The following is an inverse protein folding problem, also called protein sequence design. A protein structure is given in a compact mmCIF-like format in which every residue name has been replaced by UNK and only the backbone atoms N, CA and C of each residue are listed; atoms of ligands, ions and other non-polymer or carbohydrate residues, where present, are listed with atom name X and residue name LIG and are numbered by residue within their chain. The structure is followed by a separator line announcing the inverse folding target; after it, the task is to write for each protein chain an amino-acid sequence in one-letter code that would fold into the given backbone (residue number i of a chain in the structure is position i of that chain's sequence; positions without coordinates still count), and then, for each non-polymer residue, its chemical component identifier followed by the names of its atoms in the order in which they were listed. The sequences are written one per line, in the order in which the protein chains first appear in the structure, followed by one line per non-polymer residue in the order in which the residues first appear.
data_IF_419339145185
#
_entry.id   IF_419339145185
#
_cell.length_a   1.000
_cell.length_b   1.000
_cell.length_c   1.000
_cell.angle_alpha   90.00
_cell.angle_beta   90.00
_cell.angle_gamma   90.00
#
_symmetry.space_group_name_H-M   'P 1'
#
loop_
_entity.id
_entity.type
_entity.pdbx_description
1 polymer ?
#
# COMPACT_ATOMS: atom_id res chain seq x y z
N UNK A 1 23.85 -0.35 -19.04
CA UNK A 1 22.51 -0.19 -18.43
C UNK A 1 22.08 1.51 -18.25
N UNK A 2 20.89 1.64 -18.85
CA UNK A 2 20.50 2.99 -18.65
C UNK A 2 19.95 3.50 -17.06
N UNK A 3 20.08 4.56 -16.32
CA UNK A 3 19.67 5.26 -15.38
C UNK A 3 17.97 4.86 -15.65
N UNK A 4 17.13 4.42 -14.39
CA UNK A 4 15.34 4.16 -14.62
C UNK A 4 15.22 5.41 -14.48
N UNK A 5 14.47 6.19 -15.28
CA UNK A 5 13.52 7.32 -15.34
C UNK A 5 11.86 7.28 -15.56
N UNK A 6 11.35 7.10 -13.90
CA UNK A 6 10.03 7.25 -13.98
C UNK A 6 8.92 8.05 -15.51
N UNK A 7 7.94 6.87 -15.98
CA UNK A 7 7.23 7.27 -16.86
C UNK A 7 6.70 8.42 -16.81
N UNK A 8 6.22 8.95 -14.95
CA UNK A 8 5.84 10.02 -14.86
C UNK A 8 6.04 11.50 -15.34
N UNK A 9 5.40 12.44 -16.31
CA UNK A 9 6.22 13.88 -16.47
C UNK A 9 5.33 14.54 -15.96
N UNK A 10 4.46 14.09 -14.71
CA UNK A 10 3.48 15.16 -13.61
C UNK A 10 4.90 15.78 -12.31
N UNK A 11 5.17 16.61 -12.13
CA UNK A 11 5.77 17.11 -10.82
C UNK A 11 5.28 16.05 -9.56
N UNK A 12 6.01 15.33 -9.15
CA UNK A 12 6.07 14.67 -7.68
C UNK A 12 6.25 15.39 -6.55
N UNK A 13 5.33 15.78 -5.26
CA UNK A 13 5.95 16.22 -4.06
C UNK A 13 6.88 14.97 -3.10
N UNK A 14 8.27 15.76 -2.64
CA UNK A 14 8.80 14.85 -2.18
C UNK A 14 8.15 15.25 -0.85
N UNK A 15 8.38 13.23 0.00
CA UNK A 15 8.26 12.78 0.72
C UNK A 15 9.32 11.81 1.12
N UNK A 16 9.35 11.98 2.53
CA UNK A 16 10.55 11.31 3.39
C UNK A 16 10.48 9.56 3.41
N UNK A 17 9.36 8.74 2.70
CA UNK A 17 9.23 7.31 2.50
C UNK A 17 10.33 7.11 1.00
N UNK A 18 10.28 8.68 0.38
CA UNK A 18 11.51 8.06 -1.15
C UNK A 18 12.64 7.79 -0.51
N UNK A 19 13.15 8.95 0.64
CA UNK A 19 14.87 8.48 1.15
C UNK A 19 14.56 7.42 1.62
N UNK A 20 13.67 7.04 2.87
CA UNK A 20 13.65 5.70 3.23
C UNK A 20 13.73 4.51 2.57
N UNK A 21 13.31 4.33 0.88
CA UNK A 21 13.78 3.62 0.72
C UNK A 21 15.12 3.24 -0.53
N UNK A 22 15.46 4.92 -0.58
CA UNK A 22 16.75 4.95 -1.17
C UNK A 22 17.69 4.03 -0.12
N UNK A 23 17.35 4.57 1.00
CA UNK A 23 18.42 4.25 2.28
C UNK A 23 17.85 2.49 2.35
N UNK A 24 17.32 2.23 1.76
CA UNK A 24 17.09 0.22 1.67
C UNK A 24 18.09 0.06 0.64
N UNK A 25 18.07 0.57 -0.19
CA UNK A 25 18.21 0.37 -2.12
C UNK A 25 19.49 0.03 -1.89
N UNK A 26 19.97 1.28 -1.10
CA UNK A 26 22.00 1.42 -0.60
C UNK A 26 22.46 0.53 0.00
N UNK A 27 21.30 0.26 1.00
CA UNK A 27 22.36 -0.66 2.87
C UNK A 27 21.42 -2.30 2.06
N UNK A 28 20.94 -2.65 1.06
CA UNK A 28 20.58 -3.86 0.68
C UNK A 28 21.58 -4.97 0.73
N UNK A 29 21.42 -5.97 1.49
CA UNK A 29 21.84 -6.92 2.07
C UNK A 29 21.50 -8.36 1.48
N UNK A 30 20.39 -8.64 1.94
CA UNK A 30 19.25 -9.81 1.60
C UNK A 30 17.78 -9.60 1.81
N UNK A 31 17.03 -10.21 1.62
CA UNK A 31 15.39 -9.71 1.81
C UNK A 31 14.56 -9.49 0.56
N UNK A 32 13.27 -9.51 0.79
CA UNK A 32 11.93 -8.84 -0.49
C UNK A 32 12.03 -7.87 0.46
N UNK A 33 11.66 -6.63 -0.16
CA UNK A 33 11.00 -5.60 0.19
C UNK A 33 9.83 -4.91 -0.13
N UNK A 34 8.84 -4.88 0.60
CA UNK A 34 7.19 -5.05 0.70
C UNK A 34 7.20 -3.33 1.12
N UNK A 35 6.12 -2.88 0.25
CA UNK A 35 5.91 -1.49 0.10
C UNK A 35 4.05 -1.77 0.32
N UNK A 36 3.86 -1.29 1.65
CA UNK A 36 2.49 -1.05 2.14
C UNK A 36 2.03 0.05 2.09
N UNK A 37 0.36 -0.19 2.29
CA UNK A 37 -0.27 1.37 2.71
C UNK A 37 -1.63 1.07 1.90
N UNK A 38 -2.25 2.43 1.90
CA UNK A 38 -3.56 2.23 1.45
C UNK A 38 -3.59 2.27 0.33
N UNK A 39 -4.92 2.02 -0.56
CA UNK A 39 -5.41 2.03 -2.30
C UNK A 39 -5.30 3.46 -2.38
N UNK A 40 -4.48 3.61 -3.44
CA UNK A 40 -3.90 5.17 -3.85
C UNK A 40 -3.48 5.89 -2.77
N UNK A 41 -2.71 5.84 -2.12
CA UNK A 41 -1.70 6.51 -1.13
C UNK A 41 -0.26 6.76 -1.67
N UNK A 42 -0.64 6.24 -2.94
CA UNK A 42 0.95 6.72 -3.82
C UNK A 42 2.18 6.04 -3.93
N UNK A 43 2.02 4.60 -3.06
CA UNK A 43 2.92 3.56 -3.48
C UNK A 43 4.13 3.51 -4.32
N UNK A 44 3.21 2.83 -5.68
CA UNK A 44 4.14 2.98 -7.19
C UNK A 44 5.07 4.18 -7.54
N UNK A 45 4.14 5.41 -6.95
CA UNK A 45 4.70 6.74 -7.27
C UNK A 45 6.18 6.82 -6.28
N UNK A 46 6.20 6.46 -5.39
CA UNK A 46 7.21 6.46 -4.18
C UNK A 46 8.37 5.80 -4.51
N UNK A 47 8.08 4.64 -4.91
CA UNK A 47 9.18 3.29 -5.40
C UNK A 47 9.91 3.79 -6.83
N UNK A 48 9.18 4.43 -7.68
CA UNK A 48 9.53 5.10 -8.79
C UNK A 48 10.27 6.23 -8.91
N UNK A 49 9.95 7.60 -8.02
CA UNK A 49 10.59 8.37 -7.74
C UNK A 49 12.07 7.75 -6.73
N UNK A 50 12.02 6.80 -5.52
CA UNK A 50 12.94 6.50 -5.16
C UNK A 50 14.02 5.71 -6.06
N UNK A 51 13.55 5.46 -7.08
CA UNK A 51 14.22 4.81 -8.21
C UNK A 51 15.03 5.53 -8.87
N UNK A 52 14.66 6.78 -9.00
CA UNK A 52 15.12 7.72 -10.10
C UNK A 52 16.51 7.65 -10.30
N UNK A 53 17.04 7.72 -11.32
CA UNK A 53 18.90 7.55 -11.81
C UNK A 53 19.29 6.28 -11.58
N UNK A 54 18.42 5.18 -10.87
CA UNK A 54 19.03 3.86 -10.39
C UNK A 54 19.35 2.99 -11.81
N UNK A 55 20.52 2.53 -11.68
CA UNK A 55 20.57 1.45 -13.22
C UNK A 55 20.66 -0.34 -12.42
N UNK A 56 20.41 -0.44 -13.09
CA UNK A 56 19.76 -2.20 -13.23
C UNK A 56 18.61 -2.33 -12.63
N UNK A 57 17.37 -1.56 -12.80
CA UNK A 57 15.77 -1.80 -12.65
C UNK A 57 15.47 -2.25 -13.69
N UNK A 58 14.80 -2.82 -13.52
CA UNK A 58 13.42 -3.69 -14.30
C UNK A 58 11.59 -3.76 -13.39
N UNK A 59 11.24 -3.42 -14.01
CA UNK A 59 9.93 -3.27 -13.14
C UNK A 59 8.69 -3.89 -14.29
N UNK A 60 8.08 -5.15 -13.36
CA UNK A 60 7.10 -5.40 -13.95
C UNK A 60 6.02 -5.37 -13.17
N UNK A 61 4.67 -5.41 -13.84
CA UNK A 61 3.32 -5.45 -13.30
C UNK A 61 2.65 -7.05 -13.05
N UNK A 62 2.09 -7.25 -12.21
CA UNK A 62 1.74 -9.00 -12.35
C UNK A 62 0.13 -8.53 -12.44
N UNK A 63 -0.72 -9.07 -13.55
CA UNK A 63 -1.83 -8.28 -13.81
C UNK A 63 -3.16 -9.99 -13.50
N UNK A 64 -1.97 -11.56 -13.64
CA UNK A 64 -2.20 -12.10 -14.02
C UNK A 64 -1.37 -13.67 -14.04
N UNK A 65 -2.16 -15.20 -14.02
CA UNK A 65 -1.18 -16.01 -13.64
C UNK A 65 -0.13 -16.78 -14.08
N UNK A 66 0.12 -15.96 -15.28
CA UNK A 66 1.14 -15.82 -16.68
C UNK A 66 2.55 -14.94 -16.43
N UNK A 67 1.72 -14.26 -15.23
CA UNK A 67 3.14 -12.92 -15.03
C UNK A 67 4.31 -13.56 -15.50
N UNK A 68 4.67 -14.72 -14.72
CA UNK A 68 6.08 -15.55 -15.01
C UNK A 68 6.81 -15.57 -15.61
N UNK A 69 6.12 -15.78 -17.36
CA UNK A 69 6.63 -15.96 -18.37
C UNK A 69 6.34 -14.72 -19.24
N UNK A 70 5.39 -13.61 -18.91
CA UNK A 70 5.47 -12.53 -19.53
C UNK A 70 7.21 -11.62 -19.21
N UNK A 71 7.07 -12.24 -17.43
CA UNK A 71 8.72 -11.44 -16.89
C UNK A 71 9.69 -12.08 -17.76
N UNK A 72 9.49 -13.19 -18.17
CA UNK A 72 11.09 -13.92 -18.48
C UNK A 72 11.00 -13.56 -20.10
N UNK A 73 10.02 -13.49 -20.85
CA UNK A 73 9.96 -13.08 -22.40
C UNK A 73 10.52 -11.37 -22.32
N UNK A 74 9.84 -10.36 -21.57
CA UNK A 74 10.25 -9.45 -20.98
C UNK A 74 12.02 -8.71 -20.86
N UNK A 75 12.27 -9.71 -20.39
CA UNK A 75 14.05 -10.10 -20.40
C UNK A 75 14.74 -10.60 -21.57
N UNK A 76 13.99 -10.97 -22.20
CA UNK A 76 14.29 -11.87 -23.07
C UNK A 76 15.35 -13.01 -23.06
N UNK A 77 14.32 -14.22 -21.77
CA UNK A 77 14.58 -15.19 -21.69
C UNK A 77 14.42 -16.58 -21.94
N UNK A 78 14.76 -17.62 -22.50
CA UNK A 78 13.73 -18.47 -23.02
C UNK A 78 13.31 -19.16 -22.05
N UNK A 79 13.87 -19.11 -20.40
CA UNK A 79 13.18 -19.77 -18.99
C UNK A 79 13.77 -19.27 -18.45
N UNK A 80 13.50 -19.86 -17.08
CA UNK A 80 13.83 -19.95 -15.64
C UNK A 80 15.89 -20.08 -14.89
N UNK A 81 15.90 -20.67 -16.03
CA UNK A 81 17.21 -21.21 -15.60
C UNK A 81 18.46 -20.18 -16.26
N UNK A 82 18.01 -19.09 -16.85
CA UNK A 82 18.53 -18.43 -17.50
C UNK A 82 18.71 -16.98 -16.69
N UNK A 83 17.67 -16.80 -15.99
CA UNK A 83 17.75 -15.57 -15.26
C UNK A 83 18.83 -15.25 -14.33
N UNK A 84 19.48 -16.69 -13.36
CA UNK A 84 20.62 -16.47 -12.64
C UNK A 84 22.00 -15.74 -13.67
N UNK A 85 22.26 -16.31 -14.62
CA UNK A 85 23.15 -15.63 -15.27
C UNK A 85 23.18 -14.57 -15.78
N UNK A 86 21.67 -13.89 -15.98
CA UNK A 86 21.51 -12.98 -16.21
C UNK A 86 21.87 -11.25 -15.20
N UNK A 87 20.87 -12.09 -13.98
CA UNK A 87 21.28 -11.24 -13.00
C UNK A 87 22.93 -11.39 -12.26
N UNK A 88 23.67 -12.34 -12.39
CA UNK A 88 24.93 -12.70 -12.07
C UNK A 88 25.41 -11.54 -13.00
N UNK A 89 25.47 -11.29 -14.20
CA UNK A 89 26.19 -9.88 -15.03
C UNK A 89 25.85 -8.85 -15.28
N UNK A 90 24.69 -8.78 -14.97
CA UNK A 90 24.15 -7.55 -14.20
C UNK A 90 24.55 -6.92 -12.81
N UNK A 91 24.92 -7.46 -11.98
CA UNK A 91 25.07 -7.46 -11.30
C UNK A 91 27.04 -6.61 -11.16
N UNK A 92 27.55 -8.07 -11.82
CA UNK A 92 29.11 -7.66 -11.69
C UNK A 92 29.46 -6.24 -12.48
N UNK A 93 28.25 -5.92 -13.39
CA UNK A 93 28.14 -4.58 -14.45
C UNK A 93 27.94 -3.06 -13.58
N UNK A 94 27.15 -3.47 -11.88
CA UNK A 94 26.91 -2.49 -11.29
C UNK A 94 27.88 -1.81 -10.46
N UNK A 95 28.46 -3.40 -10.00
CA UNK A 95 29.88 -3.15 -9.08
C UNK A 95 30.75 -2.24 -9.83
N UNK A 96 31.38 -2.34 -10.92
CA UNK A 96 31.88 -1.58 -11.84
C UNK A 96 31.52 -0.01 -11.58
N UNK A 97 30.38 0.07 -12.18
CA UNK A 97 29.57 1.77 -11.88
C UNK A 97 29.51 2.43 -10.87
N UNK A 98 29.51 1.55 -9.32
CA UNK A 98 29.48 2.38 -8.05
C UNK A 98 28.30 2.94 -8.08
N UNK A 99 27.24 2.67 -8.30
CA UNK A 99 25.80 3.13 -8.23
C UNK A 99 25.09 2.81 -6.64
N UNK A 100 23.90 3.63 -6.88
CA UNK A 100 23.21 3.30 -5.42
C UNK A 100 23.01 1.91 -5.30
N UNK A 101 22.44 1.10 -5.99
CA UNK A 101 22.41 -0.37 -6.22
C UNK A 101 23.90 -1.05 -6.21
N UNK A 102 24.26 -1.96 -5.46
CA UNK A 102 25.29 -2.88 -6.01
C UNK A 102 24.52 -4.17 -6.80
N UNK A 103 23.82 -3.93 -6.32
CA UNK A 103 22.65 -5.90 -7.29
C UNK A 103 21.55 -5.63 -8.11
N UNK A 104 21.45 -6.11 -9.31
CA UNK A 104 19.83 -5.73 -9.91
C UNK A 104 18.87 -5.56 -8.67
N UNK A 105 17.61 -4.44 -9.38
CA UNK A 105 16.71 -4.31 -9.11
C UNK A 105 15.37 -4.91 -10.04
N UNK A 106 14.69 -5.20 -9.06
CA UNK A 106 13.29 -5.86 -10.01
C UNK A 106 12.03 -5.69 -8.83
N UNK A 107 11.03 -4.85 -9.30
CA UNK A 107 9.89 -4.05 -8.84
C UNK A 107 8.96 -5.08 -9.18
N UNK A 108 8.06 -5.76 -8.51
CA UNK A 108 7.29 -6.18 -8.44
C UNK A 108 5.72 -5.60 -8.29
N UNK A 109 4.71 -4.87 -9.30
CA UNK A 109 3.85 -3.89 -9.29
C UNK A 109 2.51 -4.88 -8.82
N UNK A 110 1.84 -5.00 -8.14
CA UNK A 110 0.87 -5.78 -7.79
C UNK A 110 -0.35 -4.46 -7.94
N UNK A 111 -1.72 -4.52 -8.81
CA UNK A 111 -2.05 -3.74 -9.20
C UNK A 111 -3.51 -4.78 -8.24
N UNK A 112 -4.54 -3.71 -7.83
CA UNK A 112 -5.64 -4.19 -6.82
C UNK A 112 -6.73 -5.25 -7.50
N UNK A 113 -6.44 -5.35 -8.91
CA UNK A 113 -7.33 -6.09 -9.84
C UNK A 113 -6.46 -7.46 -9.39
N UNK A 114 -5.44 -8.00 -9.19
CA UNK A 114 -5.14 -9.27 -9.37
C UNK A 114 -4.94 -10.00 -7.87
N UNK A 115 -6.01 -11.01 -8.08
CA UNK A 115 -6.44 -11.66 -7.35
C UNK A 115 -5.81 -13.10 -6.94
N UNK A 116 -4.83 -13.93 -7.74
CA UNK A 116 -4.01 -14.68 -7.62
C UNK A 116 -2.96 -14.24 -8.06
N UNK A 117 -2.30 -16.22 -7.64
CA UNK A 117 -0.69 -16.27 -7.52
C UNK A 117 0.10 -15.09 -6.84
N UNK A 118 -0.05 -14.72 -5.44
CA UNK A 118 0.73 -14.12 -4.32
C UNK A 118 1.50 -15.16 -3.82
N UNK A 119 1.36 -16.41 -3.79
CA UNK A 119 2.05 -17.44 -2.95
C UNK A 119 3.65 -17.51 -4.35
N UNK A 120 2.88 -17.83 -5.43
CA UNK A 120 3.84 -17.57 -6.56
C UNK A 120 4.84 -16.45 -6.38
N UNK A 121 4.56 -15.73 -6.69
CA UNK A 121 5.29 -13.62 -6.38
C UNK A 121 6.22 -13.82 -5.39
N UNK A 122 5.24 -14.65 -3.95
CA UNK A 122 6.25 -14.41 -2.70
C UNK A 122 7.59 -15.90 -2.62
N UNK A 123 7.16 -16.52 -3.57
CA UNK A 123 8.16 -17.48 -3.43
C UNK A 123 9.40 -17.44 -4.86
N UNK A 124 8.52 -16.42 -5.52
CA UNK A 124 9.72 -16.10 -6.44
C UNK A 124 10.76 -14.92 -5.81
N UNK A 125 9.83 -14.21 -5.14
CA UNK A 125 10.66 -12.64 -4.03
C UNK A 125 11.18 -13.46 -3.40
N UNK A 126 11.34 -14.48 -2.41
CA UNK A 126 12.26 -15.61 -1.92
C UNK A 126 13.35 -16.15 -2.35
N UNK A 127 13.40 -16.96 -3.62
CA UNK A 127 14.28 -17.15 -4.32
C UNK A 127 15.02 -15.91 -4.34
N UNK A 128 15.05 -14.99 -5.41
CA UNK A 128 15.98 -14.29 -5.36
C UNK A 128 16.60 -13.41 -4.45
N UNK A 129 16.12 -13.11 -3.48
CA UNK A 129 16.60 -12.25 -1.98
C UNK A 129 17.42 -13.16 -0.91
N UNK A 130 17.07 -14.09 -1.03
CA UNK A 130 17.32 -15.00 0.44
C UNK A 130 17.66 -16.42 0.51
N UNK A 131 17.45 -17.06 -1.01
CA UNK A 131 18.00 -18.83 -0.76
C UNK A 131 19.83 -18.90 -1.24
N UNK A 132 20.02 -19.25 -0.02
CA UNK A 132 21.75 -19.64 0.56
C UNK A 132 22.01 -20.45 -0.66
N UNK A 133 21.28 -21.13 -1.44
CA UNK A 133 21.63 -21.77 -3.21
C UNK A 133 22.04 -20.51 -4.30
N UNK A 134 21.45 -19.39 -4.14
CA UNK A 134 21.87 -17.99 -4.76
C UNK A 134 22.19 -16.54 -4.04
N UNK A 135 23.67 -16.88 -3.58
CA UNK A 135 23.59 -15.40 -3.12
C UNK A 135 22.80 -14.43 -3.41
N UNK A 136 22.56 -14.18 -2.25
CA UNK A 136 21.38 -12.63 -2.93
C UNK A 136 20.97 -12.02 -4.38
N UNK A 137 20.65 -12.49 -5.29
CA UNK A 137 21.53 -12.59 -6.68
C UNK A 137 20.18 -11.15 -7.48
N UNK A 138 19.24 -10.61 -6.48
CA UNK A 138 18.94 -9.44 -6.72
C UNK A 138 18.11 -8.65 -5.26
N UNK A 139 17.95 -7.43 -5.41
CA UNK A 139 16.95 -6.72 -4.53
C UNK A 139 15.50 -6.73 -5.28
N UNK A 140 14.61 -7.64 -4.60
CA UNK A 140 13.36 -7.73 -4.87
C UNK A 140 12.41 -6.40 -4.35
N UNK A 141 11.97 -5.80 -4.68
CA UNK A 141 10.62 -4.69 -4.31
C UNK A 141 9.27 -5.03 -4.58
N UNK A 142 8.47 -5.05 -4.03
CA UNK A 142 7.19 -5.62 -3.98
C UNK A 142 5.91 -4.53 -3.61
N UNK A 143 5.17 -3.90 -4.50
CA UNK A 143 4.46 -3.03 -4.38
C UNK A 143 3.06 -3.84 -4.64
N UNK A 144 2.16 -3.78 -3.21
CA UNK A 144 0.97 -4.58 -3.31
C UNK A 144 0.13 -3.24 -3.29
N UNK A 145 -0.80 -3.27 -4.06
CA UNK A 145 -2.07 -2.42 -4.03
C UNK A 145 -2.75 -1.83 -2.96
N UNK A 146 -2.50 -2.86 -2.02
CA UNK A 146 -3.22 -2.22 -0.91
C UNK A 146 -2.75 -3.33 0.15
N UNK A 147 -3.08 -2.82 1.63
CA UNK A 147 -2.67 -3.32 2.68
C UNK A 147 -3.01 -4.88 3.42
N UNK A 148 -4.21 -4.90 2.68
CA UNK A 148 -5.10 -6.43 2.39
C UNK A 148 -3.99 -7.51 1.54
N UNK A 149 -3.68 -6.81 0.66
CA UNK A 149 -2.68 -7.56 -0.49
C UNK A 149 -1.10 -8.08 0.02
N UNK A 150 -0.54 -6.99 0.70
CA UNK A 150 0.45 -6.87 1.17
C UNK A 150 0.52 -8.22 2.50
N UNK A 151 -0.47 -8.17 3.40
CA UNK A 151 -0.71 -9.31 4.18
C UNK A 151 -0.53 -10.59 3.48
N UNK A 152 -1.19 -10.62 2.48
CA UNK A 152 -1.57 -11.90 1.84
C UNK A 152 -0.09 -12.29 1.72
N UNK A 153 1.36 -11.50 1.29
CA UNK A 153 2.58 -11.93 0.53
C UNK A 153 3.50 -11.84 2.29
N UNK A 154 3.65 -13.27 2.06
CA UNK A 154 4.47 -14.06 3.36
C UNK A 154 6.00 -14.53 2.32
N UNK A 155 6.87 -13.44 2.74
CA UNK A 155 8.11 -14.10 1.77
C UNK A 155 9.18 -14.30 3.10
N UNK A 156 8.58 -15.21 3.71
CA UNK A 156 9.35 -15.96 4.82
C UNK A 156 9.11 -15.59 6.46
N UNK A 157 7.86 -14.68 6.32
CA UNK A 157 7.48 -14.40 7.85
C UNK A 157 8.68 -12.89 8.24
N UNK A 158 8.36 -12.29 9.14
CA UNK A 158 9.13 -10.96 9.29
C UNK A 158 10.92 -10.93 8.99
N UNK A 159 11.13 -11.96 9.02
CA UNK A 159 12.68 -12.66 9.32
C UNK A 159 13.26 -12.00 7.80
N UNK A 160 12.07 -12.56 6.81
CA UNK A 160 12.85 -12.68 5.66
C UNK A 160 12.29 -11.31 4.29
N UNK A 161 11.90 -10.37 5.35
CA UNK A 161 10.95 -9.24 4.47
C UNK A 161 11.21 -8.23 5.19
N UNK A 162 11.42 -6.38 4.38
CA UNK A 162 11.14 -5.14 5.64
C UNK A 162 10.11 -4.78 4.98
N UNK A 163 9.69 -4.45 5.70
CA UNK A 163 8.03 -3.70 5.12
C UNK A 163 8.31 -2.09 5.56
N UNK A 164 7.60 -1.43 4.20
CA UNK A 164 7.38 0.05 4.58
C UNK A 164 6.09 0.49 4.22
N UNK A 165 5.48 1.29 5.03
CA UNK A 165 4.40 1.73 4.72
C UNK A 165 4.26 3.34 4.18
N UNK A 166 3.13 3.60 3.19
CA UNK A 166 3.49 4.72 2.53
C UNK A 166 1.98 4.84 3.05
N UNK A 167 2.31 6.11 3.80
CA UNK A 167 1.06 7.01 4.26
C UNK A 167 0.24 7.45 3.20
N UNK A 168 -0.87 8.69 3.70
CA UNK A 168 -1.23 9.15 3.06
C UNK A 168 -0.47 10.93 3.11
N UNK A 169 -0.98 11.72 2.03
CA UNK A 169 0.27 12.90 2.59
C UNK A 169 0.06 13.59 4.03
N UNK A 170 0.81 13.94 4.55
CA UNK A 170 0.74 15.54 5.76
C UNK A 170 0.03 16.57 4.86
N UNK A 171 -0.20 17.36 5.87
CA UNK A 171 -0.83 18.68 5.81
C UNK A 171 0.40 19.14 4.57
N UNK A 172 1.57 19.72 5.15
CA UNK A 172 2.82 19.76 3.86
C UNK A 172 2.70 19.55 2.44
N UNK A 173 2.83 18.29 2.65
CA UNK A 173 2.56 17.16 1.36
C UNK A 173 1.45 17.58 0.57
N UNK A 174 -0.19 17.57 1.10
CA UNK A 174 -0.97 17.80 0.38
C UNK A 174 -0.77 19.24 0.05
N UNK A 175 -0.95 20.14 0.99
CA UNK A 175 -0.09 21.67 -0.19
C UNK A 175 0.39 21.72 -1.03
N UNK A 176 1.32 21.23 -0.70
CA UNK A 176 2.65 21.07 -2.28
C UNK A 176 2.09 20.71 -3.08
N UNK A 177 1.40 19.47 -3.00
CA UNK A 177 0.66 18.88 -3.96
C UNK A 177 -0.37 19.51 -4.91
N UNK A 178 -1.12 20.43 -3.79
CA UNK A 178 -2.30 21.10 -4.72
C UNK A 178 -1.74 22.08 -5.23
N UNK A 179 -0.66 22.59 -4.67
CA UNK A 179 0.40 24.06 -5.70
C UNK A 179 0.95 23.43 -6.43
N UNK A 180 1.22 22.33 -6.78
CA UNK A 180 1.81 21.93 -8.43
C UNK A 180 0.82 21.54 -9.43
N UNK A 181 -0.36 21.19 -8.75
CA UNK A 181 -2.06 21.56 -9.31
C UNK A 181 -2.37 23.12 -9.69
N UNK A 182 -1.57 24.00 -9.23
CA UNK A 182 -2.06 25.21 -9.30
C UNK A 182 -3.76 25.63 -8.61
N UNK A 183 -4.06 24.43 -7.44
CA UNK A 183 -4.78 24.80 -6.35
C UNK A 183 -4.32 25.23 -4.98
N UNK A 184 -3.24 26.40 -4.87
CA UNK A 184 -2.86 26.48 -3.74
C UNK A 184 -3.65 27.19 -2.59
N UNK A 185 -4.47 27.84 -3.14
CA UNK A 185 -5.15 28.56 -2.28
C UNK A 185 -6.18 28.12 -1.65
N UNK A 186 -6.82 27.15 -2.12
CA UNK A 186 -7.64 26.55 -2.00
C UNK A 186 -7.85 24.90 -1.40
N UNK A 187 -6.36 24.52 -0.97
CA UNK A 187 -6.28 23.60 -0.37
C UNK A 187 -7.37 22.58 0.87
N UNK A 188 -7.28 23.52 1.77
CA UNK A 188 -8.26 23.42 3.10
C UNK A 188 -9.11 22.68 1.87
N UNK A 189 -10.43 23.24 1.53
CA UNK A 189 -11.15 22.65 0.53
C UNK A 189 -11.22 21.62 0.68
N UNK A 190 -10.24 21.26 -0.81
CA UNK A 190 -10.02 20.04 -1.37
C UNK A 190 -9.60 19.11 -0.16
N UNK A 191 -8.68 19.08 0.80
CA UNK A 191 -8.50 18.10 1.68
C UNK A 191 -9.89 18.12 2.62
N UNK A 192 -10.57 18.96 2.99
CA UNK A 192 -12.40 18.47 3.82
C UNK A 192 -13.09 17.65 2.51
N UNK A 193 -12.87 17.72 1.53
CA UNK A 193 -13.84 17.42 0.14
C UNK A 193 -13.59 15.73 -0.13
N UNK A 194 -11.73 15.84 -0.52
CA UNK A 194 -11.47 14.30 -0.66
C UNK A 194 -10.62 13.77 0.36
N UNK A 195 -9.97 14.55 1.80
CA UNK A 195 -9.12 14.01 2.23
C UNK A 195 -7.64 14.18 1.96
N UNK A 196 -6.68 13.77 2.36
CA UNK A 196 -5.22 13.42 2.36
C UNK A 196 -4.65 12.58 1.25
N UNK A 197 -5.31 11.75 0.90
CA UNK A 197 -5.12 10.04 -0.28
C UNK A 197 -4.67 10.98 -1.08
N UNK A 198 -3.23 10.74 -1.80
CA UNK A 198 -2.81 11.59 -2.82
C UNK A 198 -3.81 11.07 -4.42
N UNK A 199 -4.15 9.62 -4.88
CA UNK A 199 -5.61 9.30 -5.52
C UNK A 199 -6.80 10.20 -5.45
N UNK A 200 -7.12 10.40 -4.22
CA UNK A 200 -8.30 11.09 -4.66
C UNK A 200 -8.29 12.74 -4.78
N UNK A 201 -6.88 12.88 -3.84
CA UNK A 201 -6.40 14.22 -4.54
C UNK A 201 -6.37 15.05 -6.34
N UNK A 202 -5.58 13.64 -6.31
CA UNK A 202 -5.39 13.52 -8.38
C UNK A 202 -6.46 13.37 -9.08
N UNK A 203 -7.26 13.00 -8.66
CA UNK A 203 -8.50 12.70 -9.17
C UNK A 203 -9.79 14.53 -8.98
N UNK A 204 -9.62 14.42 -7.62
CA UNK A 204 -10.30 15.66 -7.43
C UNK A 204 -9.82 16.94 -8.49
N UNK A 205 -8.53 17.12 -8.31
CA UNK A 205 -7.93 18.41 -9.47
C UNK A 205 -8.40 17.80 -10.80
N UNK A 206 -8.11 16.89 -11.15
CA UNK A 206 -8.30 16.42 -12.55
C UNK A 206 -10.15 17.11 -13.07
N UNK A 207 -10.78 16.97 -12.20
CA UNK A 207 -12.39 17.06 -12.24
C UNK A 207 -12.41 18.45 -11.74
N UNK A 208 -11.63 19.50 -11.43
CA UNK A 208 -12.09 20.65 -10.53
C UNK A 208 -12.61 21.35 -11.78
N UNK A 209 -14.04 22.03 -11.09
CA UNK A 209 -14.29 23.05 -12.48
C UNK A 209 -14.71 24.31 -11.32
N UNK A 210 -14.65 24.41 -10.15
CA UNK A 210 -15.09 24.95 -9.11
C UNK A 210 -15.53 24.56 -7.37
N UNK A 211 -15.82 25.74 -6.92
CA UNK A 211 -15.90 24.92 -5.32
C UNK A 211 -17.81 24.03 -5.33
N UNK A 212 -18.53 24.11 -6.38
CA UNK A 212 -19.81 23.21 -6.49
C UNK A 212 -18.97 21.89 -6.45
N UNK A 213 -17.78 21.36 -7.39
CA UNK A 213 -16.81 19.98 -7.85
C UNK A 213 -16.43 19.19 -6.29
N UNK A 214 -16.12 20.01 -5.16
CA UNK A 214 -15.50 19.98 -3.65
C UNK A 214 -16.73 19.58 -3.13
N UNK A 215 -17.98 20.47 -3.47
CA UNK A 215 -19.02 19.93 -2.52
C UNK A 215 -19.91 18.62 -2.64
N UNK A 216 -19.85 18.43 -3.71
CA UNK A 216 -20.01 17.29 -4.71
C UNK A 216 -19.40 16.26 -4.15
N UNK A 217 -18.01 16.37 -4.30
CA UNK A 217 -17.22 15.00 -4.07
C UNK A 217 -17.02 14.94 -2.31
N UNK A 218 -17.46 15.88 -1.42
CA UNK A 218 -17.07 15.80 -0.08
C UNK A 218 -18.92 14.47 0.18
N UNK A 219 -19.59 15.26 0.04
CA UNK A 219 -20.79 14.41 -0.03
C UNK A 219 -20.63 13.01 -0.58
N UNK A 220 -20.23 12.77 -1.87
CA UNK A 220 -19.98 11.34 -2.57
C UNK A 220 -19.10 10.51 -1.62
N UNK A 221 -18.00 11.11 -0.85
CA UNK A 221 -17.21 10.43 0.04
C UNK A 221 -17.59 10.34 1.53
N UNK A 222 -18.46 10.84 1.75
CA UNK A 222 -19.27 11.17 3.04
C UNK A 222 -20.08 10.04 3.09
N UNK A 223 -21.14 9.81 2.12
CA UNK A 223 -21.74 8.55 1.56
C UNK A 223 -21.38 6.91 1.28
N UNK A 224 -20.36 7.03 0.67
CA UNK A 224 -19.34 5.97 0.65
C UNK A 224 -18.88 5.65 1.64
N UNK A 225 -18.34 6.38 2.84
CA UNK A 225 -17.57 6.06 4.20
C UNK A 225 -18.59 5.73 4.89
N UNK A 226 -19.91 6.35 5.02
CA UNK A 226 -20.93 5.61 5.60
C UNK A 226 -21.87 3.88 5.40
N UNK A 227 -21.47 4.40 4.05
CA UNK A 227 -22.10 2.68 3.40
C UNK A 227 -20.60 1.70 3.72
N UNK A 228 -19.38 1.90 3.69
CA UNK A 228 -18.63 0.83 4.02
C UNK A 228 -18.55 0.64 5.53
N UNK A 229 -18.84 2.09 5.97
CA UNK A 229 -18.59 1.39 7.70
C UNK A 229 -19.89 0.46 8.13
N UNK A 230 -21.16 0.90 7.48
CA UNK A 230 -22.60 0.24 8.05
C UNK A 230 -22.22 -1.29 7.67
N UNK A 231 -21.49 -1.70 6.02
CA UNK A 231 -21.72 -3.16 5.77
C UNK A 231 -20.46 -3.98 6.88
N UNK A 232 -19.19 -3.01 7.12
CA UNK A 232 -18.24 -3.65 7.89
C UNK A 232 -18.85 -4.23 9.17
N UNK A 233 -19.38 -3.26 9.57
CA UNK A 233 -19.99 -3.38 11.01
C UNK A 233 -21.14 -4.37 11.07
N UNK A 234 -21.70 -4.80 10.19
CA UNK A 234 -23.22 -5.43 9.75
C UNK A 234 -22.72 -7.08 9.37
N UNK A 235 -21.54 -6.78 8.14
CA UNK A 235 -21.72 -8.36 7.82
C UNK A 235 -19.79 -8.92 8.08
N UNK A 236 -18.65 -8.09 8.33
CA UNK A 236 -17.66 -8.89 9.11
C UNK A 236 -18.23 -9.78 10.26
N UNK A 237 -18.11 -11.05 10.69
CA UNK A 237 -19.00 -11.47 10.97
C UNK A 237 -17.65 -12.97 11.04
N UNK A 238 -16.77 -12.98 11.17
CA UNK A 238 -15.33 -13.90 11.12
C UNK A 238 -15.54 -15.05 12.40
N UNK A 239 -16.00 -13.88 13.71
CA UNK A 239 -15.99 -14.61 14.37
C UNK A 239 -17.13 -14.16 16.04
N UNK A 240 -18.11 -13.96 15.14
CA UNK A 240 -19.42 -13.06 15.82
C UNK A 240 -19.39 -11.95 15.54
N UNK A 241 -19.80 -10.62 16.55
CA UNK A 241 -19.83 -9.37 16.01
C UNK A 241 -17.96 -8.35 15.46
N UNK A 242 -17.58 -9.26 14.66
CA UNK A 242 -16.63 -8.69 14.81
C UNK A 242 -16.04 -7.18 14.27
N UNK A 243 -16.86 -7.14 13.11
CA UNK A 243 -16.94 -5.88 12.20
C UNK A 243 -17.48 -4.36 13.26
N UNK A 244 -17.94 -5.04 14.14
CA UNK A 244 -18.80 -4.07 14.85
C UNK A 244 -17.42 -3.67 16.26
N UNK A 245 -17.07 -5.25 16.86
CA UNK A 245 -16.28 -5.06 18.07
C UNK A 245 -15.17 -4.41 17.42
N UNK A 246 -14.67 -4.05 16.26
CA UNK A 246 -13.52 -3.70 16.00
C UNK A 246 -13.52 -2.03 15.65
N UNK A 247 -14.99 -1.88 15.15
CA UNK A 247 -15.26 -0.53 14.86
C UNK A 247 -15.23 0.40 16.60
N UNK A 248 -16.26 -0.55 17.03
CA UNK A 248 -15.74 0.38 18.84
C UNK A 248 -14.64 0.71 19.43
N UNK A 249 -13.39 -0.48 19.50
CA UNK A 249 -12.31 -0.29 20.13
C UNK A 249 -11.44 0.45 19.42
N UNK A 250 -11.54 0.91 18.02
CA UNK A 250 -11.27 1.77 17.27
C UNK A 250 -11.61 3.14 17.55
N UNK A 251 -12.52 3.08 17.85
CA UNK A 251 -13.33 4.59 18.58
C UNK A 251 -12.65 4.91 19.68
N UNK A 252 -12.57 3.90 20.77
CA UNK A 252 -12.29 3.73 22.31
C UNK A 252 -11.07 4.71 22.25
N UNK A 253 -10.09 3.58 21.35
CA UNK A 253 -8.61 4.06 21.40
C UNK A 253 -8.82 5.60 21.04
N UNK A 254 -9.08 6.18 20.15
CA UNK A 254 -8.75 7.53 19.49
C UNK A 254 -9.36 8.44 20.27
N UNK A 255 -10.83 7.84 21.74
CA UNK A 255 -11.14 8.89 22.12
C UNK A 255 -9.98 8.58 23.65
N UNK A 256 -9.60 8.11 23.98
CA UNK A 256 -8.07 7.45 24.47
C UNK A 256 -6.69 7.94 24.48
N UNK A 257 -6.31 8.65 23.14
CA UNK A 257 -5.03 9.06 22.74
C UNK A 257 -4.27 8.36 22.77
N UNK A 258 -4.58 6.46 22.63
CA UNK A 258 -3.66 5.48 22.41
C UNK A 258 -3.93 4.97 20.63
N UNK A 259 -2.33 3.96 20.41
CA UNK A 259 -2.44 2.86 19.17
C UNK A 259 -3.76 1.88 20.19
N UNK A 260 -4.47 0.97 18.78
CA UNK A 260 -5.15 0.25 19.10
C UNK A 260 -3.63 -1.10 19.04
N UNK A 261 -3.11 -1.46 19.87
CA UNK A 261 -1.99 -2.21 19.87
C UNK A 261 -2.41 -3.32 19.90
N UNK A 262 -3.27 -4.09 20.98
CA UNK A 262 -4.07 -5.50 20.90
C UNK A 262 -5.85 -5.18 21.07
N UNK A 263 -6.45 -5.24 19.72
CA UNK A 263 -7.69 -5.74 19.64
C UNK A 263 -7.88 -6.55 20.43
N UNK A 264 -8.80 -6.98 20.84
CA UNK A 264 -9.56 -8.16 21.61
C UNK A 264 -10.66 -8.93 20.80
N UNK A 265 -10.20 -8.75 19.62
CA UNK A 265 -11.23 -9.92 19.02
C UNK A 265 -10.75 -11.30 18.16
N UNK A 266 -11.48 -12.10 18.33
CA UNK A 266 -11.04 -13.52 18.23
C UNK A 266 -10.62 -13.83 16.82
N UNK A 267 -11.01 -12.93 15.97
CA UNK A 267 -10.52 -12.92 14.46
C UNK A 267 -8.91 -12.39 14.28
N UNK A 268 -8.52 -13.42 13.62
CA UNK A 268 -6.44 -12.75 12.97
C UNK A 268 -6.72 -11.74 12.00
N UNK A 269 -5.94 -10.51 12.11
CA UNK A 269 -5.69 -9.56 11.62
C UNK A 269 -5.52 -9.91 9.62
N UNK A 270 -5.53 -10.99 9.68
CA UNK A 270 -5.33 -11.92 8.43
C UNK A 270 -6.95 -12.35 7.67
N UNK A 271 -7.61 -13.08 8.62
CA UNK A 271 -8.90 -13.10 8.10
C UNK A 271 -9.73 -11.89 7.92
N UNK A 272 -9.35 -10.94 8.67
CA UNK A 272 -10.01 -9.62 8.46
C UNK A 272 -9.93 -8.80 6.89
N UNK A 273 -8.54 -8.94 6.85
CA UNK A 273 -7.55 -8.56 5.34
C UNK A 273 -8.68 -9.17 4.81
N UNK A 274 -8.29 -10.43 4.00
CA UNK A 274 -9.15 -11.36 3.31
C UNK A 274 -10.54 -10.71 2.82
N UNK A 275 -11.07 -10.63 4.09
CA UNK A 275 -12.95 -10.23 4.34
C UNK A 275 -13.16 -8.94 3.18
N UNK A 276 -12.06 -7.64 3.63
CA UNK A 276 -11.86 -6.89 3.03
C UNK A 276 -11.80 -6.88 1.69
N UNK A 277 -10.65 -7.54 1.52
CA UNK A 277 -10.17 -7.75 -0.12
C UNK A 277 -11.23 -8.82 -0.44
N UNK A 278 -11.90 -9.52 -0.52
CA UNK A 278 -13.07 -9.77 -1.12
C UNK A 278 -14.20 -9.49 -1.26
N UNK A 279 -14.96 -8.50 -0.20
CA UNK A 279 -15.97 -7.60 -0.35
C UNK A 279 -15.44 -6.20 -0.72
N UNK A 280 -14.33 -5.51 -1.09
CA UNK A 280 -14.14 -4.62 -0.99
C UNK A 280 -14.83 -3.62 -0.95
N UNK A 281 -14.77 -3.92 1.03
CA UNK A 281 -14.68 -2.36 1.78
C UNK A 281 -13.59 -2.49 2.41
N UNK A 282 -13.12 -0.88 2.61
CA UNK A 282 -12.22 -0.65 2.79
C UNK A 282 -12.13 1.01 4.28
N UNK A 283 -13.20 0.64 5.02
CA UNK A 283 -13.80 1.21 6.24
C UNK A 283 -12.62 1.01 7.08
N UNK A 284 -11.70 -0.21 7.66
CA UNK A 284 -10.94 -0.65 8.13
C UNK A 284 -9.94 -0.63 7.62
N UNK A 285 -8.32 -0.74 8.43
CA UNK A 285 -7.01 -1.07 7.74
C UNK A 285 -6.33 -1.87 8.54
N UNK A 286 -5.26 -3.01 8.61
CA UNK A 286 -4.33 -3.27 9.42
C UNK A 286 -3.17 -2.49 9.21
N UNK A 287 -2.19 -2.15 9.47
CA UNK A 287 -1.38 -1.27 9.25
C UNK A 287 0.23 -2.03 9.42
N UNK A 288 0.66 -2.73 8.54
CA UNK A 288 1.50 -4.04 8.48
C UNK A 288 2.88 -2.96 9.22
N UNK A 289 2.93 -2.54 9.31
CA UNK A 289 4.48 -1.86 10.26
C UNK A 289 4.08 -1.25 11.47
N UNK A 290 3.31 -0.89 12.28
CA UNK A 290 2.99 -0.48 13.39
C UNK A 290 1.77 -1.61 14.11
N UNK A 291 1.49 -3.10 13.17
CA UNK A 291 0.77 -4.09 13.94
C UNK A 291 -0.38 -2.97 14.75
N UNK A 292 -1.30 -2.86 14.26
CA UNK A 292 -2.26 -2.30 14.78
C UNK A 292 -3.13 -2.50 13.77
N UNK A 293 -4.81 -2.29 13.98
CA UNK A 293 -5.78 -1.79 13.27
C UNK A 293 -5.86 -0.23 12.85
N UNK A 294 -6.41 0.39 12.02
CA UNK A 294 -6.67 1.70 12.01
C UNK A 294 -7.84 2.10 10.59
N UNK A 295 -8.82 2.86 11.18
CA UNK A 295 -10.00 3.58 10.41
C UNK A 295 -9.09 3.96 9.22
N UNK A 296 -9.78 4.09 7.98
CA UNK A 296 -9.04 3.77 6.34
C UNK A 296 -9.25 5.44 5.92
N UNK A 297 -9.66 6.29 7.01
CA UNK A 297 -10.06 7.77 6.85
C UNK A 297 -10.38 8.32 7.76
N UNK A 298 -10.41 9.81 8.44
CA UNK A 298 -11.36 10.43 8.96
C UNK A 298 -12.53 10.55 8.86
N UNK A 299 -13.42 10.52 7.81
CA UNK A 299 -14.50 10.11 7.24
C UNK A 299 -14.86 8.76 7.47
N UNK A 300 -14.34 7.41 7.72
CA UNK A 300 -14.85 6.36 8.51
C UNK A 300 -15.08 6.35 9.95
N UNK A 301 -13.88 7.11 10.62
CA UNK A 301 -14.13 7.16 11.71
C UNK A 301 -15.59 7.88 12.06
N UNK A 302 -15.47 9.38 11.66
CA UNK A 302 -16.46 9.92 11.96
C UNK A 302 -18.35 8.89 11.68
N UNK A 303 -17.85 8.17 10.46
CA UNK A 303 -19.31 7.73 10.38
C UNK A 303 -19.78 6.39 11.12
N UNK A 304 -18.44 5.85 11.73
CA UNK A 304 -18.66 5.04 12.31
C UNK A 304 -19.09 5.57 14.00
N UNK A 305 -18.34 7.16 14.14
CA UNK A 305 -19.52 7.44 15.59
C UNK A 305 -20.58 7.45 15.40
N UNK A 306 -21.18 8.04 14.27
CA UNK A 306 -22.76 8.26 13.91
C UNK A 306 -23.44 7.17 14.37
N UNK A 307 -23.06 5.84 13.23
CA UNK A 307 -23.36 4.50 13.36
C UNK A 307 -23.77 3.81 14.55
N UNK A 308 -22.58 4.26 15.53
CA UNK A 308 -22.71 3.36 16.79
C UNK A 308 -23.82 3.87 17.63
N UNK A 309 -23.71 5.25 17.58
CA UNK A 309 -24.42 6.03 18.51
C UNK A 309 -25.52 5.90 18.04
N UNK A 310 -26.21 6.14 17.11
CA UNK A 310 -27.61 5.60 16.67
C UNK A 310 -28.11 4.19 16.80
N UNK A 311 -27.17 3.52 17.64
CA UNK A 311 -27.56 2.44 17.41
C UNK A 311 -28.25 1.99 19.17
N UNK A 312 -29.38 1.95 19.37
CA UNK A 312 -29.79 1.69 20.90
C UNK A 312 -29.08 0.54 21.25
N UNK A 313 -28.62 0.72 22.07
CA UNK A 313 -28.03 -0.98 23.13
C UNK A 313 -29.04 -1.71 23.69
N UNK A 314 -29.40 -2.74 22.80
CA UNK A 314 -30.18 -3.60 23.40
C UNK A 314 -29.78 -4.25 24.81
N UNK A 315 -29.60 -3.37 26.04
CA UNK A 315 -29.48 -4.28 27.19
C UNK A 315 -30.55 -5.09 27.16
N UNK A 316 -29.86 -6.24 27.09
CA UNK A 316 -30.62 -7.44 27.74
C UNK A 316 -31.10 -7.54 28.58
N UNK A 317 -31.81 -6.74 28.96
CA UNK A 317 -32.86 -7.41 30.73
C UNK A 317 -33.45 -8.64 30.45
N UNK A 318 -32.56 -9.45 31.21
CA UNK A 318 -32.80 -10.93 31.25
C UNK A 318 -33.83 -11.01 32.43
N UNK A 319 -35.01 -11.52 32.93
CA UNK A 319 -35.28 -11.26 34.01
C UNK A 319 -34.71 -12.44 34.93
#
# INVERSE_FOLDING_TARGET
MQPYEPKTKKPVVHRAIFEAIKQRIKHWESDATIIAGRFGSGKSVAVREALRGVQGVFVHSIEDADWKDKLFKRLGLAGPDMLEDVLCRVQAQLEKLGGLSKVPIIVLDIPRTTMEGMDTVSSFAKYLCSDDTMKAAAHVIVCASSAAMAMAFDAGGEQRQKNYWVEDFTDDEAKEFLALRGHREDWEQFVQACGYRALDLDLTCGDYEGPATLAAKKEEMDKKARKEVLRFKDQCKIAGDTGKEILEELLANRQAGKGADELCTAASPKDVAMWIRERGYHSVIWHTVKQEYQFASELHANAATEILKSTPSRRHNWP
#
